data_IF_376565712570
#
_entry.id   IF_376565712570
#
_cell.length_a   1.000
_cell.length_b   1.000
_cell.length_c   1.000
_cell.angle_alpha   90.00
_cell.angle_beta   90.00
_cell.angle_gamma   90.00
#
_symmetry.space_group_name_H-M   'P 1'
#
loop_
_entity.id
_entity.type
_entity.pdbx_description
1 polymer ?
#
# COMPACT_ATOMS: atom_id res chain seq x y z
N UNK A 1 -17.96 0.72 10.91
CA UNK A 1 -17.36 1.97 11.83
C UNK A 1 -18.57 2.78 13.12
N UNK A 2 -18.70 3.25 12.33
CA UNK A 2 -20.15 4.25 13.03
C UNK A 2 -20.56 3.56 14.21
N UNK A 3 -21.40 2.25 13.37
CA UNK A 3 -22.92 1.10 14.40
C UNK A 3 -21.81 0.28 15.16
N UNK A 4 -20.98 -0.05 15.42
CA UNK A 4 -19.81 -0.16 16.50
C UNK A 4 -19.32 0.71 17.51
N UNK A 5 -19.59 1.99 17.14
CA UNK A 5 -19.21 2.94 17.62
C UNK A 5 -17.71 3.18 17.71
N UNK A 6 -16.39 2.25 17.02
CA UNK A 6 -15.10 2.51 16.52
C UNK A 6 -15.31 4.12 16.23
N UNK A 7 -15.98 4.82 15.51
CA UNK A 7 -15.20 5.92 14.83
C UNK A 7 -15.42 7.13 16.28
N UNK A 8 -16.00 7.15 17.28
CA UNK A 8 -15.88 7.89 18.05
C UNK A 8 -14.62 7.44 19.26
N UNK A 9 -14.92 6.79 19.45
CA UNK A 9 -13.77 6.05 20.67
C UNK A 9 -12.25 6.12 19.78
N UNK A 10 -12.11 7.25 21.16
CA UNK A 10 -10.41 7.88 20.96
C UNK A 10 -9.84 6.20 21.42
N UNK A 11 -9.91 5.70 22.06
CA UNK A 11 -8.83 4.55 22.04
C UNK A 11 -8.83 3.23 21.10
N UNK A 12 -9.83 3.42 19.98
CA UNK A 12 -9.59 2.72 18.60
C UNK A 12 -8.48 3.40 17.77
N UNK A 13 -7.78 4.20 18.28
CA UNK A 13 -7.21 5.24 16.98
C UNK A 13 -5.99 5.62 17.63
N UNK A 14 -4.89 4.56 16.89
CA UNK A 14 -3.24 5.35 17.36
C UNK A 14 -2.98 6.61 16.07
N UNK A 15 -1.92 7.27 16.56
CA UNK A 15 -0.72 7.81 15.46
C UNK A 15 -0.16 7.32 14.99
N UNK A 16 -0.33 7.38 13.58
CA UNK A 16 0.37 7.48 12.77
C UNK A 16 1.62 7.02 12.60
N UNK A 17 2.79 6.34 12.36
CA UNK A 17 3.77 6.42 12.64
C UNK A 17 4.61 6.80 14.37
N UNK A 18 3.46 6.20 15.06
CA UNK A 18 3.77 6.45 16.47
C UNK A 18 3.97 8.12 16.90
N UNK A 19 3.63 9.26 16.20
CA UNK A 19 3.90 10.35 16.70
C UNK A 19 2.37 11.08 16.08
N UNK A 20 2.61 12.30 17.51
CA UNK A 20 1.40 13.13 17.82
C UNK A 20 1.54 14.17 16.04
N UNK A 21 2.85 14.56 16.03
CA UNK A 21 3.65 15.93 15.20
C UNK A 21 3.29 14.96 14.12
N UNK A 22 2.23 14.23 13.23
CA UNK A 22 3.16 13.50 12.22
C UNK A 22 2.80 14.40 11.06
N UNK A 23 2.10 15.36 10.89
CA UNK A 23 1.21 15.95 9.87
C UNK A 23 2.10 16.84 8.94
N UNK A 24 2.96 17.44 9.50
CA UNK A 24 4.31 18.12 8.44
C UNK A 24 4.83 17.24 7.99
N UNK A 25 5.04 15.78 8.54
CA UNK A 25 5.97 14.83 8.04
C UNK A 25 5.46 14.36 6.53
N UNK A 26 4.01 13.96 7.32
CA UNK A 26 3.04 13.01 6.13
C UNK A 26 2.81 14.16 4.52
N UNK A 27 2.24 15.37 4.97
CA UNK A 27 2.36 16.21 4.02
C UNK A 27 3.59 16.76 2.97
N UNK A 28 4.46 16.99 3.30
CA UNK A 28 6.15 16.95 2.67
C UNK A 28 6.23 15.63 2.10
N UNK A 29 5.80 14.59 2.23
CA UNK A 29 6.73 13.61 1.49
C UNK A 29 6.08 13.53 0.35
N UNK A 30 5.08 14.51 -0.38
CA UNK A 30 4.93 14.08 -1.78
C UNK A 30 4.52 15.77 -2.34
N UNK A 31 4.60 16.16 -3.70
CA UNK A 31 4.55 17.71 -3.36
C UNK A 31 3.36 17.46 -4.52
N UNK A 32 2.99 16.69 -5.04
CA UNK A 32 1.26 16.75 -6.23
C UNK A 32 1.05 15.41 -5.61
N UNK A 33 -0.51 15.00 -5.86
CA UNK A 33 -1.31 13.64 -5.88
C UNK A 33 -0.78 12.61 -6.87
N UNK A 34 -0.37 13.31 -8.27
CA UNK A 34 -0.05 11.56 -8.56
C UNK A 34 1.24 11.35 -8.67
N UNK A 35 2.63 11.97 -8.19
CA UNK A 35 3.80 11.51 -7.58
C UNK A 35 3.42 10.76 -6.38
N UNK A 36 2.46 11.07 -5.70
CA UNK A 36 1.76 10.59 -4.52
C UNK A 36 1.68 9.20 -4.81
N UNK A 37 0.69 8.86 -6.11
CA UNK A 37 0.01 7.94 -6.37
C UNK A 37 1.28 7.12 -7.42
N UNK A 38 1.94 7.25 -8.28
CA UNK A 38 3.58 7.18 -8.76
C UNK A 38 4.27 6.55 -7.88
N UNK A 39 4.20 6.85 -6.55
CA UNK A 39 5.02 6.06 -5.32
C UNK A 39 4.58 5.32 -4.72
N UNK A 40 3.77 4.76 -5.12
CA UNK A 40 2.76 3.19 -4.47
C UNK A 40 2.47 2.81 -5.58
N UNK A 41 2.46 3.08 -7.07
CA UNK A 41 3.04 1.78 -7.97
C UNK A 41 4.51 1.55 -7.91
N UNK A 42 5.36 2.17 -8.06
CA UNK A 42 6.79 1.71 -7.33
C UNK A 42 6.81 0.87 -6.11
N UNK A 43 6.34 1.52 -5.23
CA UNK A 43 5.93 0.40 -3.92
C UNK A 43 6.06 -1.18 -4.19
N UNK A 44 4.39 -1.15 -5.13
CA UNK A 44 3.95 -2.56 -6.18
C UNK A 44 4.94 -2.96 -6.27
N UNK A 45 5.58 -2.63 -7.17
CA UNK A 45 6.99 -3.21 -7.83
C UNK A 45 7.75 -4.27 -7.04
N UNK A 46 8.07 -2.61 -6.11
CA UNK A 46 9.20 -3.12 -5.00
C UNK A 46 8.89 -4.53 -4.39
N UNK A 47 7.47 -4.76 -3.89
CA UNK A 47 6.60 -5.79 -3.10
C UNK A 47 7.14 -7.01 -4.35
N UNK A 48 6.74 -6.94 -4.96
CA UNK A 48 6.41 -7.99 -6.16
C UNK A 48 8.22 -8.49 -6.35
N UNK A 49 8.98 -7.81 -6.62
CA UNK A 49 10.65 -8.05 -6.85
C UNK A 49 10.67 -9.12 -5.45
N UNK A 50 10.57 -8.38 -4.07
CA UNK A 50 10.58 -8.80 -3.16
C UNK A 50 10.32 -10.12 -2.59
N UNK A 51 8.49 -10.46 -3.14
CA UNK A 51 7.97 -11.82 -3.24
C UNK A 51 8.91 -12.65 -4.06
N UNK A 52 9.18 -12.29 -5.36
CA UNK A 52 10.01 -13.35 -6.23
C UNK A 52 11.06 -14.01 -5.59
N UNK A 53 12.43 -12.85 -4.93
CA UNK A 53 13.64 -13.19 -4.17
C UNK A 53 12.76 -14.15 -3.19
N UNK A 54 12.10 -13.58 -2.24
CA UNK A 54 11.64 -14.57 -1.21
C UNK A 54 11.24 -16.31 -1.55
N UNK A 55 10.57 -16.17 -3.14
CA UNK A 55 10.02 -17.03 -3.39
C UNK A 55 10.81 -18.43 -3.79
N UNK A 56 12.33 -17.50 -4.34
CA UNK A 56 13.54 -18.24 -4.70
C UNK A 56 14.36 -19.20 -3.98
N UNK A 57 14.07 -18.52 -2.04
CA UNK A 57 15.40 -18.31 -1.09
C UNK A 57 16.30 -17.32 -1.21
N UNK A 58 16.04 -16.72 -1.60
CA UNK A 58 16.93 -15.46 -2.20
C UNK A 58 16.53 -14.16 -0.67
N UNK A 59 17.66 -14.22 -0.18
CA UNK A 59 17.23 -12.88 0.85
C UNK A 59 17.38 -11.93 0.33
N UNK A 60 16.45 -11.13 0.08
CA UNK A 60 16.58 -9.70 -0.23
C UNK A 60 17.78 -8.51 0.40
N UNK A 61 18.05 -9.08 0.90
CA UNK A 61 19.37 -8.70 1.64
C UNK A 61 20.44 -8.79 1.71
N UNK A 62 20.75 -10.31 1.23
CA UNK A 62 21.64 -11.22 1.35
C UNK A 62 22.82 -10.63 0.00
N UNK A 63 23.83 -11.39 -0.51
CA UNK A 63 25.18 -11.46 -1.08
C UNK A 63 24.95 -11.39 -2.32
N UNK A 64 23.89 -12.35 -2.49
CA UNK A 64 23.56 -13.05 -3.88
C UNK A 64 22.50 -12.48 -4.61
N UNK A 65 21.63 -11.19 -3.97
CA UNK A 65 20.61 -10.51 -4.47
C UNK A 65 21.20 -9.78 -5.75
N UNK A 66 19.90 -9.47 -6.93
CA UNK A 66 20.53 -8.87 -8.01
C UNK A 66 21.18 -7.76 -7.52
N UNK A 67 22.15 -7.13 -8.09
CA UNK A 67 22.75 -5.58 -8.20
C UNK A 67 21.56 -4.23 -8.10
N UNK A 68 20.65 -4.39 -9.01
CA UNK A 68 19.71 -3.44 -9.10
C UNK A 68 18.32 -3.66 -9.83
N UNK A 69 17.39 -2.87 -10.21
CA UNK A 69 16.11 -3.77 -10.68
C UNK A 69 15.80 -4.26 -12.07
N UNK A 70 16.92 -3.76 -13.24
CA UNK A 70 16.92 -4.63 -14.42
C UNK A 70 17.55 -6.19 -14.18
N UNK A 71 18.54 -6.13 -13.42
CA UNK A 71 18.91 -7.67 -12.73
C UNK A 71 18.24 -8.63 -12.15
N UNK A 72 16.94 -8.19 -11.72
CA UNK A 72 16.15 -8.71 -10.56
C UNK A 72 15.02 -8.78 -11.80
N UNK A 73 14.42 -8.19 -12.79
CA UNK A 73 13.37 -8.23 -13.84
C UNK A 73 14.22 -9.24 -14.70
N UNK A 74 15.52 -9.69 -15.35
CA UNK A 74 16.12 -10.56 -16.01
C UNK A 74 15.73 -11.56 -15.28
N UNK A 75 16.30 -11.88 -14.17
CA UNK A 75 16.53 -13.39 -13.18
C UNK A 75 15.56 -13.94 -13.04
N UNK A 76 14.11 -12.71 -12.45
CA UNK A 76 12.76 -13.36 -12.05
C UNK A 76 11.88 -13.49 -13.46
N UNK A 77 11.80 -12.63 -14.00
CA UNK A 77 11.00 -12.99 -14.77
C UNK A 77 10.86 -12.68 -16.49
N UNK A 78 12.64 -13.30 -16.73
CA UNK A 78 12.80 -13.46 -17.68
C UNK A 78 12.80 -14.92 -18.24
N UNK A 79 11.99 -15.54 -19.23
CA UNK A 79 12.23 -17.28 -19.79
C UNK A 79 13.29 -16.72 -20.58
N UNK A 80 14.59 -17.37 -20.11
CA UNK A 80 15.58 -17.65 -21.33
C UNK A 80 15.91 -16.97 -22.24
N UNK A 81 15.22 -16.00 -22.47
CA UNK A 81 15.25 -14.63 -23.85
C UNK A 81 15.08 -13.21 -22.90
N UNK A 82 15.22 -12.78 -23.97
CA UNK A 82 15.87 -11.27 -24.51
C UNK A 82 14.52 -10.28 -23.25
N UNK A 83 13.80 -11.11 -23.23
CA UNK A 83 12.30 -9.67 -22.89
C UNK A 83 11.56 -11.22 -22.28
N UNK A 84 10.54 -9.80 -20.97
CA UNK A 84 10.00 -10.40 -19.67
C UNK A 84 8.94 -10.68 -20.68
N UNK A 85 8.23 -11.71 -19.89
CA UNK A 85 6.81 -12.38 -20.04
C UNK A 85 5.57 -11.27 -19.45
N UNK A 86 5.18 -10.42 -20.05
CA UNK A 86 4.68 -8.83 -19.81
C UNK A 86 3.23 -9.75 -19.89
N UNK A 87 2.72 -11.05 -20.14
CA UNK A 87 1.65 -11.57 -20.53
C UNK A 87 1.23 -12.34 -18.72
N UNK A 88 2.46 -13.01 -18.39
CA UNK A 88 2.55 -13.32 -16.69
C UNK A 88 2.54 -12.10 -15.61
N UNK A 89 2.67 -10.95 -16.00
CA UNK A 89 2.96 -9.91 -15.16
C UNK A 89 1.66 -9.53 -14.99
N UNK A 90 0.84 -9.36 -16.10
CA UNK A 90 -0.60 -8.81 -16.21
C UNK A 90 -1.52 -8.78 -15.32
N UNK A 91 -2.01 -7.54 -14.60
CA UNK A 91 -2.27 -7.74 -13.11
C UNK A 91 -2.05 -8.01 -11.98
N UNK A 92 -0.88 -8.52 -11.86
CA UNK A 92 -0.04 -8.42 -10.52
C UNK A 92 0.09 -7.07 -10.18
N UNK A 93 -0.07 -5.93 -10.72
CA UNK A 93 -0.53 -4.67 -10.32
C UNK A 93 -1.66 -3.73 -10.86
N UNK A 94 -2.48 -3.61 -9.60
CA UNK A 94 -3.33 -2.52 -10.71
C UNK A 94 -3.63 -1.37 -9.76
N UNK A 95 -4.13 -0.52 -10.97
CA UNK A 95 -4.87 1.04 -9.98
C UNK A 95 -6.42 1.03 -11.15
N UNK A 96 -7.27 1.72 -10.23
CA UNK A 96 -8.60 2.09 -10.24
C UNK A 96 -9.44 3.04 -9.73
N UNK A 97 -10.60 3.91 -10.34
CA UNK A 97 -10.94 4.67 -9.66
C UNK A 97 -12.52 4.35 -10.21
N UNK A 98 -13.00 4.66 -8.60
CA UNK A 98 -14.71 4.61 -8.40
C UNK A 98 -14.81 5.71 -8.01
N UNK A 99 -16.53 5.90 -7.35
CA UNK A 99 -16.89 6.91 -7.35
C UNK A 99 -17.15 8.20 -8.40
N UNK A 100 -17.75 9.23 -8.07
CA UNK A 100 -17.34 10.33 -8.96
C UNK A 100 -16.81 11.01 -9.69
N UNK A 101 -16.33 11.75 -11.00
CA UNK A 101 -15.15 12.52 -11.00
C UNK A 101 -14.80 13.63 -9.99
N UNK A 102 -15.17 14.21 -9.41
CA UNK A 102 -15.29 15.17 -8.15
C UNK A 102 -14.59 14.90 -6.93
N UNK A 103 -15.47 13.45 -6.46
CA UNK A 103 -14.67 12.34 -5.14
C UNK A 103 -14.31 11.08 -5.78
N UNK A 104 -13.28 11.01 -6.41
CA UNK A 104 -13.01 9.54 -6.90
C UNK A 104 -12.31 8.97 -5.62
N UNK A 105 -12.66 7.75 -5.43
CA UNK A 105 -11.99 6.97 -5.00
C UNK A 105 -11.35 5.85 -5.43
N UNK A 106 -9.80 5.80 -5.24
CA UNK A 106 -8.39 5.58 -6.00
C UNK A 106 -8.59 4.02 -4.55
N UNK A 107 -8.29 3.38 -5.72
CA UNK A 107 -7.79 1.86 -5.37
C UNK A 107 -6.32 1.32 -5.98
N UNK A 108 -5.16 0.92 -5.16
CA UNK A 108 -4.01 -0.07 -5.72
C UNK A 108 -4.40 -1.27 -5.16
N UNK A 109 -4.40 -1.99 -6.09
CA UNK A 109 -3.97 -3.41 -5.87
C UNK A 109 -2.40 -3.90 -6.75
N UNK A 110 -2.06 -4.74 -5.58
CA UNK A 110 -0.43 -5.27 -5.63
C UNK A 110 -0.68 -6.51 -5.12
N UNK A 111 -0.02 -7.73 -5.89
CA UNK A 111 0.23 -9.29 -5.49
C UNK A 111 1.56 -9.05 -5.23
N UNK A 112 2.15 -8.13 -4.52
CA UNK A 112 3.89 -8.26 -3.39
C UNK A 112 3.60 -9.41 -2.23
N UNK A 113 4.47 -9.31 -1.82
CA UNK A 113 4.58 -10.15 -0.66
C UNK A 113 3.65 -10.14 0.25
N UNK A 114 2.65 -8.66 0.55
CA UNK A 114 1.70 -8.54 1.61
C UNK A 114 1.99 -8.53 3.24
N UNK A 115 1.74 -8.28 4.78
CA UNK A 115 1.82 -8.24 5.77
C UNK A 115 1.12 -8.65 6.48
N UNK A 116 1.48 -9.72 7.57
CA UNK A 116 0.98 -10.21 8.54
C UNK A 116 0.44 -8.75 9.63
N UNK A 117 -0.68 -9.14 10.59
CA UNK A 117 -1.13 -8.00 11.37
C UNK A 117 -0.16 -7.32 12.11
N UNK A 118 0.65 -7.80 12.72
CA UNK A 118 1.73 -7.26 13.38
C UNK A 118 2.73 -6.72 13.03
N UNK A 119 3.19 -6.82 11.36
CA UNK A 119 4.08 -6.25 10.80
C UNK A 119 3.66 -4.76 10.43
N UNK A 120 1.80 -4.67 10.33
CA UNK A 120 1.27 -3.78 9.25
C UNK A 120 1.35 -2.32 10.34
N UNK A 121 1.76 -2.04 11.26
CA UNK A 121 2.51 -0.51 12.38
C UNK A 121 4.04 -0.42 11.74
N UNK A 122 4.19 -1.74 11.42
CA UNK A 122 5.93 -1.48 11.44
C UNK A 122 6.07 -1.11 9.88
N UNK A 123 5.11 -1.06 8.51
CA UNK A 123 5.59 -0.75 7.25
C UNK A 123 4.40 -0.52 6.70
N UNK A 124 3.38 -0.56 6.50
CA UNK A 124 2.48 0.71 5.99
C UNK A 124 2.08 1.92 6.73
N UNK A 125 1.93 2.01 7.80
CA UNK A 125 1.61 2.71 9.19
C UNK A 125 2.99 3.43 9.52
N UNK A 126 4.39 3.11 9.29
CA UNK A 126 5.11 3.48 10.00
C UNK A 126 5.79 5.04 9.44
N UNK A 127 6.36 5.68 9.44
CA UNK A 127 7.52 7.04 9.37
C UNK A 127 8.77 6.85 9.22
N UNK A 128 9.64 6.86 8.37
CA UNK A 128 10.83 7.12 8.66
C UNK A 128 11.46 5.41 9.04
N UNK A 129 11.04 4.04 9.07
CA UNK A 129 11.62 3.32 9.34
C UNK A 129 11.84 2.96 7.38
N UNK A 130 13.16 2.14 7.92
CA UNK A 130 14.15 1.86 6.46
C UNK A 130 13.91 0.72 6.23
N UNK A 131 12.88 0.20 5.93
CA UNK A 131 12.26 -1.62 5.80
C UNK A 131 13.15 -1.39 4.84
N UNK A 132 13.13 -0.97 3.20
CA UNK A 132 14.03 -1.71 2.43
C UNK A 132 15.27 -1.07 2.14
N UNK A 133 15.95 -0.86 2.98
CA UNK A 133 17.65 -0.20 3.27
C UNK A 133 18.38 -1.50 3.27
N UNK A 134 19.09 -1.49 2.37
CA UNK A 134 20.48 -2.66 1.50
C UNK A 134 19.66 -3.69 0.48
N UNK A 135 18.75 -2.90 0.17
CA UNK A 135 17.30 -4.30 -1.38
C UNK A 135 18.25 -3.29 -1.76
N UNK A 136 19.69 -3.81 -3.28
CA UNK A 136 19.98 -2.95 -4.19
C UNK A 136 18.82 -3.02 -5.35
N UNK A 137 17.61 -3.69 -5.44
CA UNK A 137 16.68 -3.83 -6.55
C UNK A 137 15.38 -3.40 -6.23
N UNK A 138 15.46 -2.20 -5.20
CA UNK A 138 14.05 -1.45 -5.09
C UNK A 138 14.03 -0.39 -6.00
N UNK A 139 12.79 0.81 -5.88
CA UNK A 139 13.15 1.83 -6.77
C UNK A 139 12.89 2.25 -5.39
N UNK A 140 12.02 2.05 -3.79
CA UNK A 140 11.96 3.09 -2.71
C UNK A 140 12.96 2.60 -1.76
N UNK A 141 14.02 3.50 -1.81
CA UNK A 141 14.97 3.70 -1.00
C UNK A 141 14.85 3.57 0.38
N UNK A 142 13.98 5.04 0.33
CA UNK A 142 13.99 5.10 2.29
C UNK A 142 12.11 5.55 2.43
N UNK A 143 11.44 4.43 2.15
CA UNK A 143 10.34 3.98 2.80
C UNK A 143 9.41 6.13 3.00
N UNK A 144 9.59 6.96 2.43
CA UNK A 144 9.71 8.47 2.78
C UNK A 144 8.31 8.54 2.55
N UNK A 145 7.81 7.75 1.03
CA UNK A 145 6.87 8.26 -0.02
C UNK A 145 5.38 7.79 0.68
N UNK A 146 5.07 6.54 1.14
CA UNK A 146 4.16 5.69 1.79
C UNK A 146 3.08 6.50 2.17
N UNK A 147 3.26 7.60 2.87
CA UNK A 147 2.22 8.22 3.23
C UNK A 147 1.58 9.29 2.94
N UNK A 148 2.51 9.88 2.07
CA UNK A 148 2.41 10.90 1.69
C UNK A 148 0.65 11.13 0.34
N UNK A 149 0.37 10.09 0.28
CA UNK A 149 -0.82 10.15 -0.49
C UNK A 149 -2.38 10.34 0.45
N UNK A 150 -1.92 10.05 1.78
CA UNK A 150 -2.88 10.78 2.65
C UNK A 150 -3.11 12.15 3.08
N UNK A 151 -3.03 12.79 2.23
CA UNK A 151 -2.48 14.91 2.11
C UNK A 151 -3.96 14.93 1.08
N UNK A 152 -3.77 13.91 -0.10
CA UNK A 152 -4.79 13.67 -0.86
C UNK A 152 -6.00 13.60 -0.88
N UNK A 153 -6.20 12.31 0.36
CA UNK A 153 -7.34 11.98 0.51
C UNK A 153 -8.69 12.76 1.54
N UNK A 154 -9.76 13.00 1.02
CA UNK A 154 -11.25 13.57 1.87
C UNK A 154 -10.22 13.00 3.41
N UNK A 155 -10.43 14.13 4.79
CA UNK A 155 -10.15 13.51 6.23
C UNK A 155 -8.91 12.78 5.98
N UNK A 156 -8.18 12.62 4.99
CA UNK A 156 -7.08 11.39 5.37
C UNK A 156 -7.68 10.00 5.62
N UNK A 157 -8.56 9.86 4.68
CA UNK A 157 -9.59 8.32 5.30
C UNK A 157 -9.17 7.69 3.78
N UNK A 158 -8.34 6.42 4.58
CA UNK A 158 -7.38 5.83 3.36
C UNK A 158 -8.09 3.66 3.93
N UNK A 159 -8.39 2.89 3.23
CA UNK A 159 -8.26 1.46 3.55
C UNK A 159 -7.27 1.04 3.30
N UNK A 160 -6.76 0.13 4.45
CA UNK A 160 -5.55 -0.56 3.95
C UNK A 160 -6.00 -2.23 4.32
N UNK A 161 -5.82 -2.91 3.23
CA UNK A 161 -5.80 -4.49 3.37
C UNK A 161 -4.97 -5.12 2.43
N UNK A 162 -4.35 -6.34 3.69
CA UNK A 162 -3.60 -7.06 3.51
C UNK A 162 -3.01 -8.13 3.68
N UNK A 163 -2.94 -9.52 3.16
CA UNK A 163 -2.25 -10.54 3.43
C UNK A 163 -1.42 -11.02 2.97
N UNK A 164 -0.33 -11.57 3.65
CA UNK A 164 1.01 -12.39 3.41
C UNK A 164 0.91 -13.40 2.54
N UNK A 165 1.79 -13.53 1.59
CA UNK A 165 2.05 -14.82 0.79
C UNK A 165 2.07 -15.87 1.15
N UNK A 166 1.28 -16.76 0.64
CA UNK A 166 1.55 -18.02 1.78
C UNK A 166 2.98 -18.89 1.56
N UNK A 167 3.35 -18.58 0.23
CA UNK A 167 4.10 -19.26 -0.05
C UNK A 167 5.89 -19.12 1.06
N UNK A 168 5.77 -17.71 1.48
CA UNK A 168 6.91 -17.31 2.08
C UNK A 168 6.84 -16.61 3.69
N UNK A 169 5.85 -17.91 4.26
CA UNK A 169 5.62 -17.76 5.00
C UNK A 169 6.62 -18.44 6.25
N UNK A 170 7.26 -17.49 7.26
CA UNK A 170 8.26 -17.57 7.95
C UNK A 170 7.82 -17.16 9.28
N UNK A 171 6.11 -16.82 9.65
CA UNK A 171 5.97 -16.47 10.79
C UNK A 171 5.26 -17.73 11.85
N UNK A 172 5.92 -18.20 13.09
CA UNK A 172 5.08 -18.93 13.82
C UNK A 172 4.08 -18.07 14.84
N UNK A 173 3.63 -17.05 14.76
CA UNK A 173 2.83 -16.38 15.56
C UNK A 173 1.38 -17.12 14.98
N UNK A 174 1.02 -17.92 13.75
CA UNK A 174 -0.27 -18.54 13.37
C UNK A 174 -1.41 -17.22 12.96
N UNK A 175 -0.16 -16.21 12.55
CA UNK A 175 -1.71 -14.81 11.88
C UNK A 175 -0.91 -14.84 10.60
N UNK A 176 -0.21 -15.77 9.92
CA UNK A 176 0.25 -15.69 8.49
C UNK A 176 -1.31 -15.66 7.67
N UNK A 177 -2.56 -16.75 7.98
CA UNK A 177 -3.90 -17.08 6.92
C UNK A 177 -4.49 -15.81 7.23
N UNK A 178 -4.30 -14.83 8.01
CA UNK A 178 -4.95 -13.16 8.54
C UNK A 178 -4.84 -12.16 7.39
N UNK A 179 -5.69 -12.01 7.06
CA UNK A 179 -6.31 -10.39 6.08
C UNK A 179 -5.93 -9.39 7.72
N UNK A 180 -5.65 -8.80 7.52
CA UNK A 180 -5.10 -7.55 8.35
C UNK A 180 -6.13 -6.29 7.05
N UNK A 181 -6.80 -5.48 8.48
CA UNK A 181 -7.53 -4.33 7.86
C UNK A 181 -7.62 -3.50 8.78
N UNK A 182 -6.69 -1.85 8.27
CA UNK A 182 -7.28 -0.58 9.28
C UNK A 182 -7.53 0.67 8.31
N UNK A 183 -8.33 1.03 8.70
CA UNK A 183 -8.21 2.56 8.24
C UNK A 183 -7.33 3.14 8.73
N UNK A 184 -6.58 4.75 8.51
CA UNK A 184 -6.80 5.83 8.53
C UNK A 184 -7.67 7.38 8.06
N UNK A 185 -7.29 7.95 9.22
CA UNK A 185 -8.07 9.35 8.95
C UNK A 185 -6.85 10.67 9.82
N UNK A 186 -7.59 11.74 9.52
CA UNK A 186 -7.10 13.08 9.75
C UNK A 186 -7.80 13.31 10.96
N UNK A 187 -7.05 13.96 12.37
CA UNK A 187 -7.96 14.54 13.30
C UNK A 187 -7.74 15.17 13.44
N UNK A 188 -8.52 16.62 13.73
CA UNK A 188 -8.37 17.91 14.70
C UNK A 188 -7.91 17.75 15.45
N UNK A 189 -7.28 19.05 15.77
CA UNK A 189 -6.47 19.44 16.91
C UNK A 189 -7.34 19.51 18.49
N UNK A 190 -8.38 20.23 17.73
CA UNK A 190 -9.47 19.83 19.34
C UNK A 190 -9.88 18.88 19.59
N UNK A 191 -10.10 17.67 18.46
CA UNK A 191 -10.58 16.36 19.02
C UNK A 191 -9.74 15.78 20.30
N UNK A 192 -8.21 15.91 20.00
CA UNK A 192 -7.68 15.27 20.48
C UNK A 192 -6.32 16.21 21.65
N UNK A 193 -7.10 17.64 21.74
CA UNK A 193 -6.09 18.15 22.00
C UNK A 193 -4.67 18.79 22.02
N UNK A 194 -4.08 18.32 20.73
CA UNK A 194 -3.24 18.86 20.23
C UNK A 194 -2.79 20.53 19.47
N UNK A 195 -1.83 20.85 19.44
CA UNK A 195 -1.51 22.20 18.58
C UNK A 195 -1.91 21.78 17.26
N UNK A 196 -1.77 20.63 16.71
CA UNK A 196 -2.11 20.34 15.28
C UNK A 196 -2.90 19.45 15.30
N UNK A 197 -3.45 19.34 13.77
CA UNK A 197 -3.95 18.26 13.69
C UNK A 197 -3.30 17.29 13.31
N UNK A 198 -3.47 15.79 13.38
CA UNK A 198 -2.53 14.64 12.95
C UNK A 198 -3.08 13.26 12.51
N UNK A 199 -2.68 12.49 12.25
CA UNK A 199 -2.71 11.25 10.94
C UNK A 199 -3.11 9.99 12.12
N UNK A 200 -4.10 9.60 12.03
CA UNK A 200 -4.41 8.52 12.69
C UNK A 200 -4.81 6.88 12.32
N UNK A 201 -4.67 5.77 12.59
CA UNK A 201 -4.80 4.46 12.03
C UNK A 201 -5.87 3.85 13.14
N UNK A 202 -6.80 3.01 12.71
CA UNK A 202 -7.74 2.44 13.43
C UNK A 202 -7.21 1.15 14.21
N UNK A 203 -6.76 0.82 15.23
CA UNK A 203 -6.15 -0.10 15.94
C UNK A 203 -6.56 -0.38 17.52
N UNK A 204 -8.37 -1.03 17.18
CA UNK A 204 -9.30 -1.15 18.72
C UNK A 204 -8.58 -2.46 19.59
N UNK A 205 -7.38 -1.87 20.28
CA UNK A 205 -6.68 -2.90 20.84
C UNK A 205 -7.24 -3.61 21.92
N UNK A 206 -8.16 -3.15 22.47
CA UNK A 206 -9.07 -3.26 23.63
C UNK A 206 -10.05 -4.77 22.69
N UNK A 207 -10.88 -4.52 21.64
CA UNK A 207 -12.15 -5.32 21.20
C UNK A 207 -10.99 -6.73 20.45
N UNK A 208 -9.48 -6.26 19.64
CA UNK A 208 -8.69 -7.10 19.34
C UNK A 208 -8.00 -8.54 20.12
N UNK A 209 -8.14 -7.51 21.08
CA UNK A 209 -6.90 -8.57 22.86
C UNK A 209 -5.54 -8.62 21.97
N UNK A 210 -4.87 -8.03 21.03
CA UNK A 210 -3.48 -7.86 20.87
C UNK A 210 -2.94 -6.42 20.81
N UNK A 211 -1.83 -6.70 21.17
CA UNK A 211 -0.67 -5.88 21.27
C UNK A 211 -0.53 -4.40 19.83
N UNK A 212 -0.92 -5.06 18.93
CA UNK A 212 -1.06 -4.59 17.63
C UNK A 212 -2.36 -3.54 17.79
N UNK A 213 -3.02 -4.47 17.79
CA UNK A 213 -4.67 -3.89 17.64
C UNK A 213 -5.20 -3.93 16.37
N UNK A 214 -4.35 -4.70 14.97
CA UNK A 214 -5.08 -4.22 13.83
C UNK A 214 -6.21 -5.88 13.51
N UNK A 215 -6.90 -4.86 13.06
CA UNK A 215 -8.16 -5.37 13.14
C UNK A 215 -7.90 -7.25 11.60
N UNK A 216 -8.22 -7.85 12.22
CA UNK A 216 -7.95 -9.16 11.34
C UNK A 216 -8.84 -10.11 11.62
N UNK A 217 -8.97 -11.06 9.98
CA UNK A 217 -9.75 -11.96 9.84
C UNK A 217 -9.25 -12.88 9.19
N UNK A 218 -9.47 -14.25 8.63
CA UNK A 218 -9.63 -15.11 8.01
C UNK A 218 -10.27 -15.40 6.47
N UNK A 219 -9.94 -15.01 5.26
CA UNK A 219 -10.74 -15.74 4.13
C UNK A 219 -9.60 -16.41 3.37
N UNK A 220 -9.71 -17.30 2.69
CA UNK A 220 -8.63 -17.79 1.24
C UNK A 220 -8.79 -16.54 -0.01
N UNK A 221 -9.68 -16.18 0.19
CA UNK A 221 -9.24 -15.44 -1.09
C UNK A 221 -10.97 -14.13 -0.92
N UNK A 222 -10.30 -12.73 -1.84
CA UNK A 222 -11.29 -11.93 -1.33
C UNK A 222 -11.54 -10.97 -2.74
N UNK A 223 -12.82 -11.11 -3.11
CA UNK A 223 -13.24 -10.45 -4.02
C UNK A 223 -13.06 -9.00 -3.95
N UNK A 224 -12.13 -8.07 -3.97
CA UNK A 224 -11.86 -6.48 -4.28
C UNK A 224 -12.57 -5.89 -5.07
N UNK A 225 -12.95 -6.14 -6.03
CA UNK A 225 -13.47 -5.09 -7.03
C UNK A 225 -15.18 -5.24 -7.22
N UNK A 226 -16.02 -4.04 -7.11
CA UNK A 226 -17.37 -3.54 -7.18
C UNK A 226 -18.17 -4.86 -8.36
N UNK A 227 -18.94 -5.36 -8.32
CA UNK A 227 -19.93 -5.89 -9.28
C UNK A 227 -19.63 -5.39 -10.46
N UNK A 228 -19.80 -5.45 -11.56
CA UNK A 228 -19.74 -4.79 -12.85
C UNK A 228 -18.39 -4.34 -13.58
N UNK A 229 -17.71 -4.61 -12.73
CA UNK A 229 -15.93 -3.86 -12.81
C UNK A 229 -15.32 -4.99 -13.61
N UNK A 230 -15.94 -5.55 -15.05
CA UNK A 230 -14.96 -6.43 -15.43
C UNK A 230 -13.92 -6.20 -16.56
N UNK A 231 -12.96 -6.74 -17.16
CA UNK A 231 -12.10 -7.54 -16.47
C UNK A 231 -11.62 -7.69 -15.31
N UNK A 232 -11.64 -7.12 -14.13
CA UNK A 232 -10.85 -7.14 -13.05
C UNK A 232 -11.65 -8.20 -12.04
N UNK A 233 -12.27 -8.98 -12.69
CA UNK A 233 -12.99 -10.33 -11.63
C UNK A 233 -12.19 -10.71 -10.72
N UNK A 234 -11.00 -10.28 -10.13
CA UNK A 234 -10.11 -11.68 -9.65
C UNK A 234 -10.15 -11.00 -8.28
N UNK A 235 -10.42 -12.42 -7.85
CA UNK A 235 -9.92 -12.57 -6.88
C UNK A 235 -8.44 -13.19 -6.14
N UNK A 236 -8.24 -11.92 -5.17
CA UNK A 236 -6.51 -11.81 -4.46
C UNK A 236 -7.08 -13.26 -3.06
N UNK A 237 -6.05 -13.94 -3.36
CA UNK A 237 -5.25 -14.92 -2.59
C UNK A 237 -4.57 -14.22 -1.18
N UNK A 238 -3.70 -13.31 -1.40
CA UNK A 238 -2.52 -12.64 -1.26
C UNK A 238 -2.44 -11.18 -1.65
N UNK A 239 -1.66 -10.29 -0.95
CA UNK A 239 -0.64 -9.10 -1.58
C UNK A 239 -1.70 -7.96 -0.41
N UNK A 240 -1.67 -6.90 -1.30
CA UNK A 240 -2.15 -5.45 -0.49
C UNK A 240 -3.46 -4.64 -1.34
N UNK A 241 -4.38 -4.25 -0.70
CA UNK A 241 -4.86 -3.22 -1.23
C UNK A 241 -5.39 -2.21 -0.59
N UNK A 242 -4.40 -1.40 -1.18
CA UNK A 242 -5.25 0.69 -0.45
C UNK A 242 -6.04 1.37 -1.56
N UNK A 243 -7.00 1.79 -0.60
CA UNK A 243 -7.78 2.61 -1.08
C UNK A 243 -8.57 3.85 -0.60
N UNK A 244 -8.16 5.07 -0.96
CA UNK A 244 -7.66 6.33 -0.75
C UNK A 244 -9.08 6.88 -1.37
N UNK A 245 -9.79 7.71 -0.05
CA UNK A 245 -11.45 8.10 -0.69
C UNK A 245 -11.42 9.73 -0.99
N UNK A 246 -12.18 10.37 -1.71
CA UNK A 246 -12.25 11.24 -2.21
C UNK A 246 -10.87 12.06 -2.68
N UNK A 247 -10.39 11.15 -3.69
CA UNK A 247 -8.81 11.65 -3.53
C UNK A 247 -8.61 12.78 -4.55
N UNK A 248 -8.09 14.03 -4.27
CA UNK A 248 -8.36 15.28 -4.84
C UNK A 248 -6.37 15.15 -5.71
N UNK A 249 -7.30 15.03 -7.02
CA UNK A 249 -5.71 14.71 -8.28
C UNK A 249 -6.19 16.48 -9.06
N UNK A 250 -5.02 16.58 -8.19
CA UNK A 250 -4.71 18.64 -9.17
C UNK A 250 -4.78 18.41 -10.71
N UNK A 251 -5.37 18.93 -11.79
CA UNK A 251 -5.23 19.55 -12.78
C UNK A 251 -6.60 17.89 -13.63
N UNK A 252 -6.57 17.39 -13.22
CA UNK A 252 -7.77 16.67 -13.59
C UNK A 252 -8.78 17.15 -14.38
N UNK A 253 -8.76 17.68 -15.67
CA UNK A 253 -9.58 18.55 -16.67
C UNK A 253 -10.48 17.78 -17.39
N UNK A 254 -10.36 16.24 -17.85
CA UNK A 254 -11.30 15.76 -18.62
C UNK A 254 -11.96 14.39 -18.46
N UNK A 255 -10.30 13.37 -17.74
CA UNK A 255 -10.75 11.81 -17.57
C UNK A 255 -9.68 11.87 -16.87
N UNK A 256 -9.95 11.35 -15.14
CA UNK A 256 -8.99 10.97 -14.24
C UNK A 256 -7.95 9.73 -14.69
N UNK A 257 -8.56 8.72 -15.13
CA UNK A 257 -7.47 7.70 -16.27
C UNK A 257 -6.73 8.37 -17.14
N UNK A 258 -7.19 9.00 -18.07
CA UNK A 258 -6.12 9.98 -18.96
C UNK A 258 -5.32 10.38 -18.27
N UNK A 259 -5.62 11.52 -17.49
CA UNK A 259 -4.67 12.47 -16.81
C UNK A 259 -3.49 11.49 -16.24
N UNK A 260 -4.26 10.92 -15.31
CA UNK A 260 -3.29 9.56 -14.24
C UNK A 260 -2.12 8.94 -15.43
N UNK A 261 -2.16 8.62 -16.33
CA UNK A 261 -1.72 7.87 -17.41
C UNK A 261 -0.78 8.61 -17.83
N UNK A 262 -0.77 9.69 -18.28
CA UNK A 262 -0.09 10.70 -18.97
C UNK A 262 1.19 11.06 -17.88
N UNK A 263 0.28 11.28 -16.60
CA UNK A 263 1.31 11.72 -15.78
C UNK A 263 2.30 10.88 -15.43
N UNK A 264 1.54 9.64 -15.40
CA UNK A 264 2.54 8.29 -15.18
C UNK A 264 3.95 7.66 -16.22
N UNK A 265 3.55 8.06 -17.17
CA UNK A 265 4.18 7.84 -18.27
C UNK A 265 5.35 9.21 -18.05
N UNK A 266 5.26 10.21 -17.59
CA UNK A 266 6.32 11.22 -17.60
C UNK A 266 7.02 11.40 -16.22
N UNK A 267 6.78 10.63 -15.66
CA UNK A 267 7.31 10.36 -14.17
C UNK A 267 8.11 8.80 -14.23
N UNK A 268 7.73 8.01 -14.73
CA UNK A 268 7.95 6.47 -15.08
C UNK A 268 8.20 6.25 -16.42
N UNK A 269 8.94 6.79 -16.87
CA UNK A 269 9.06 5.98 -18.55
C UNK A 269 9.62 4.67 -18.42
N UNK A 270 10.04 4.12 -17.91
CA UNK A 270 10.71 2.65 -17.68
C UNK A 270 9.77 1.86 -16.69
N UNK A 271 8.78 1.88 -16.68
CA UNK A 271 8.53 1.24 -15.61
C UNK A 271 8.36 -0.38 -16.26
N UNK A 272 9.11 -0.73 -14.98
CA UNK A 272 9.39 -2.10 -14.83
C UNK A 272 8.49 -3.47 -14.70
N UNK A 273 6.89 -3.23 -14.73
CA UNK A 273 6.17 -4.29 -14.48
C UNK A 273 4.80 -3.38 -15.15
N UNK A 274 3.85 -4.10 -15.92
CA UNK A 274 2.62 -3.52 -16.30
C UNK A 274 1.39 -3.03 -15.23
N UNK A 275 0.79 -1.91 -15.42
CA UNK A 275 0.01 -1.69 -14.33
C UNK A 275 -1.78 -1.67 -14.70
#
# INVERSE_FOLDING_TARGET
LESEGLWKDKSAWRYYGDKSNNIGVINNQAPDSTKALVEKIANSFDARLILEARKRGIDPKGKNTPKNIKEAMQKFFYDDEKFPNFMSLENETAIFATNTREKPCISLIDKGEGQIPSMVPDTFLSLNKENKEGISFTQGRYNQGGAGALNYCEKGISVILTRRCPEINEDKSGENDNWSLTVTRQVSAKERKLPEPCYMYLAPIKLVNKKNGILSFKSEKLKLLPKGMEPYKKEMEYGSLLKHYGYKMKGAQSNIVFDFMYHTEIMMPDAVMPV
#
